data_IF_879973259676
#
_entry.id   IF_879973259676
#
_cell.length_a   1.000
_cell.length_b   1.000
_cell.length_c   1.000
_cell.angle_alpha   90.00
_cell.angle_beta   90.00
_cell.angle_gamma   90.00
#
_symmetry.space_group_name_H-M   'P 1'
#
loop_
_entity.id
_entity.type
_entity.pdbx_description
1 polymer ?
#
# COMPACT_ATOMS: atom_id res chain seq x y z
N UNK A 1 5.08 -67.60 -62.11
CA UNK A 1 4.48 -66.55 -62.46
C UNK A 1 2.25 -66.66 -62.75
N UNK A 2 1.93 -65.56 -62.56
CA UNK A 2 0.01 -65.66 -62.62
C UNK A 2 -0.39 -65.81 -61.01
N UNK A 3 -0.68 -64.49 -60.15
CA UNK A 3 -1.68 -63.98 -60.11
C UNK A 3 -3.05 -64.41 -59.75
N UNK A 4 -3.11 -63.82 -58.14
CA UNK A 4 -4.88 -64.22 -57.56
C UNK A 4 -5.41 -63.16 -57.82
N UNK A 5 -6.49 -63.14 -57.44
CA UNK A 5 -7.61 -62.07 -58.02
C UNK A 5 -8.21 -61.27 -56.70
N UNK A 6 -8.49 -59.97 -57.17
CA UNK A 6 -8.87 -59.45 -56.17
C UNK A 6 -10.31 -59.25 -56.15
N UNK A 7 -11.33 -59.38 -54.59
CA UNK A 7 -12.53 -59.18 -54.23
C UNK A 7 -12.61 -59.54 -53.44
N UNK A 8 -12.78 -57.90 -52.14
CA UNK A 8 -13.39 -58.05 -50.74
C UNK A 8 -13.91 -57.12 -50.21
N UNK A 9 -15.11 -56.47 -50.34
CA UNK A 9 -16.24 -55.57 -49.81
C UNK A 9 -15.77 -54.61 -49.10
N UNK A 10 -16.58 -53.54 -49.86
CA UNK A 10 -17.05 -52.05 -49.24
C UNK A 10 -18.15 -52.31 -47.90
N UNK A 11 -17.73 -52.03 -46.86
CA UNK A 11 -19.13 -51.22 -45.65
C UNK A 11 -17.79 -50.22 -45.08
N UNK A 12 -18.86 -48.94 -44.77
CA UNK A 12 -18.46 -48.25 -44.55
C UNK A 12 -18.40 -47.60 -42.64
N UNK A 13 -17.50 -47.52 -42.03
CA UNK A 13 -17.81 -46.63 -40.86
C UNK A 13 -17.07 -45.66 -40.83
N UNK A 14 -18.16 -44.47 -40.55
CA UNK A 14 -17.76 -42.91 -40.24
C UNK A 14 -17.05 -42.88 -38.89
N UNK A 15 -15.98 -42.76 -38.03
CA UNK A 15 -15.83 -42.39 -37.04
C UNK A 15 -14.89 -41.36 -36.70
N UNK A 16 -15.65 -40.49 -36.32
CA UNK A 16 -15.43 -38.85 -35.83
C UNK A 16 -14.57 -38.49 -34.62
N UNK A 17 -13.03 -38.24 -34.92
CA UNK A 17 -12.21 -37.92 -34.26
C UNK A 17 -11.93 -36.79 -33.35
N UNK A 18 -12.81 -36.51 -32.20
CA UNK A 18 -12.83 -35.53 -32.12
C UNK A 18 -12.43 -35.93 -30.30
N UNK A 19 -11.31 -36.04 -29.63
CA UNK A 19 -10.47 -35.95 -28.44
C UNK A 19 -9.36 -34.86 -28.44
N UNK A 20 -9.70 -33.80 -27.85
CA UNK A 20 -9.29 -33.10 -26.69
C UNK A 20 -8.05 -32.89 -26.30
N UNK A 21 -7.72 -31.38 -26.87
CA UNK A 21 -6.06 -30.69 -25.90
C UNK A 21 -6.79 -31.01 -24.57
N UNK A 22 -5.00 -31.86 -23.71
CA UNK A 22 -4.97 -31.68 -22.76
C UNK A 22 -4.46 -30.59 -22.59
N UNK A 23 -4.99 -29.64 -21.66
CA UNK A 23 -4.81 -28.50 -21.52
C UNK A 23 -4.33 -28.69 -19.92
N UNK A 24 -3.24 -28.87 -19.78
CA UNK A 24 -2.62 -28.45 -18.58
C UNK A 24 -2.84 -27.12 -18.36
N UNK A 25 -4.15 -27.09 -17.75
CA UNK A 25 -4.15 -25.27 -16.72
C UNK A 25 -4.41 -25.98 -15.51
N UNK A 26 -3.76 -26.54 -14.81
CA UNK A 26 -3.33 -26.18 -13.46
C UNK A 26 -3.36 -24.93 -13.14
N UNK A 27 -4.00 -24.31 -13.16
CA UNK A 27 -4.49 -22.82 -12.74
C UNK A 27 -4.14 -23.45 -11.07
N UNK A 28 -2.52 -22.75 -10.61
CA UNK A 28 -2.10 -22.67 -9.52
C UNK A 28 -2.61 -21.68 -8.45
N UNK A 29 -3.80 -21.54 -8.58
CA UNK A 29 -4.58 -20.61 -7.52
C UNK A 29 -4.13 -20.91 -6.25
N UNK A 30 -2.95 -20.28 -5.80
CA UNK A 30 -2.61 -20.43 -4.26
C UNK A 30 -3.44 -20.03 -3.37
N UNK A 31 -4.78 -20.62 -2.89
CA UNK A 31 -6.38 -20.37 -2.62
C UNK A 31 -5.20 -20.17 -0.77
N UNK A 32 -5.21 -19.48 -0.58
CA UNK A 32 -5.40 -18.82 1.39
C UNK A 32 -6.37 -18.54 1.47
N UNK A 33 -6.75 -19.58 2.09
CA UNK A 33 -8.74 -19.29 2.70
C UNK A 33 -9.30 -18.32 3.98
N UNK A 34 -7.83 -17.78 4.65
CA UNK A 34 -7.88 -17.33 5.94
C UNK A 34 -7.75 -15.54 6.20
N UNK A 35 -7.60 -15.27 5.23
CA UNK A 35 -7.41 -13.69 5.04
C UNK A 35 -6.11 -13.27 6.36
N UNK A 36 -5.91 -11.70 5.74
CA UNK A 36 -5.17 -11.30 7.05
C UNK A 36 -5.72 -9.94 7.59
N UNK A 37 -5.62 -9.41 8.48
CA UNK A 37 -5.66 -7.85 9.13
C UNK A 37 -4.41 -7.29 9.25
N UNK A 38 -3.92 -6.59 8.70
CA UNK A 38 -2.36 -5.40 8.48
C UNK A 38 -3.11 -4.20 9.61
N UNK A 39 -2.36 -4.06 10.69
CA UNK A 39 -2.35 -2.97 11.51
C UNK A 39 -1.54 -2.53 11.92
N UNK A 40 -1.18 -0.83 12.04
CA UNK A 40 -0.15 0.05 12.41
C UNK A 40 -0.57 -0.26 13.82
N UNK A 41 0.88 -0.97 14.81
CA UNK A 41 1.06 -1.48 15.96
C UNK A 41 1.15 -0.54 16.67
N UNK A 42 2.49 -0.05 16.17
CA UNK A 42 3.25 1.02 17.10
C UNK A 42 3.78 2.21 15.90
N UNK A 43 4.45 3.39 16.61
CA UNK A 43 4.71 4.62 15.57
C UNK A 43 5.03 5.75 16.73
N UNK A 44 6.27 6.76 16.27
CA UNK A 44 6.98 7.59 16.94
C UNK A 44 6.47 9.10 17.15
N UNK A 45 5.22 8.75 16.76
CA UNK A 45 4.74 9.82 16.43
C UNK A 45 5.52 11.68 15.83
N UNK A 46 6.36 11.71 15.60
CA UNK A 46 7.16 12.72 15.33
C UNK A 46 7.09 12.94 13.51
N UNK A 47 7.08 14.04 13.14
CA UNK A 47 7.59 14.77 13.96
C UNK A 47 6.69 16.01 14.38
N UNK A 48 6.72 16.76 16.06
CA UNK A 48 5.65 17.53 16.61
C UNK A 48 5.76 18.66 15.96
N UNK A 49 6.93 19.15 15.51
CA UNK A 49 6.90 20.68 15.41
C UNK A 49 8.05 21.01 14.30
N UNK A 50 7.84 21.39 12.82
CA UNK A 50 9.15 21.81 11.83
C UNK A 50 8.64 23.40 11.76
N UNK A 51 9.93 23.71 11.68
CA UNK A 51 10.48 24.98 10.86
C UNK A 51 10.05 25.06 9.43
N UNK A 52 9.48 25.67 8.73
CA UNK A 52 9.60 25.47 7.11
C UNK A 52 10.65 26.38 6.56
N UNK A 53 11.18 27.30 7.11
CA UNK A 53 12.47 27.84 6.72
C UNK A 53 13.45 26.70 6.82
N UNK A 54 13.72 25.60 7.76
CA UNK A 54 14.33 24.99 7.57
C UNK A 54 15.01 23.67 6.14
N UNK A 55 15.66 24.14 5.78
CA UNK A 55 15.86 22.47 4.97
C UNK A 55 15.67 21.02 5.33
N UNK A 56 14.70 20.50 6.19
CA UNK A 56 14.43 19.29 6.56
C UNK A 56 13.52 18.92 6.23
N UNK A 57 13.75 17.66 6.56
CA UNK A 57 13.08 16.38 5.96
C UNK A 57 11.62 16.18 6.87
N UNK A 58 10.20 16.67 6.81
CA UNK A 58 9.74 16.09 7.28
C UNK A 58 8.93 14.52 7.03
N UNK A 59 9.69 13.59 7.83
CA UNK A 59 9.68 12.29 7.83
C UNK A 59 9.32 11.56 9.46
N UNK A 60 8.88 10.23 9.38
CA UNK A 60 8.80 9.62 10.68
C UNK A 60 10.10 8.46 10.82
N UNK A 61 10.19 8.59 12.37
CA UNK A 61 11.38 7.74 12.37
C UNK A 61 11.58 6.09 11.85
N UNK A 62 10.29 5.72 12.77
CA UNK A 62 9.56 4.57 12.64
C UNK A 62 8.34 4.24 12.42
N UNK A 63 7.54 3.38 12.26
CA UNK A 63 6.48 2.65 12.56
C UNK A 63 6.38 0.98 12.13
N UNK A 64 5.62 0.67 13.02
CA UNK A 64 5.46 -0.94 13.07
C UNK A 64 4.05 -1.53 12.95
N UNK A 65 4.19 -2.59 11.44
CA UNK A 65 3.10 -3.21 11.16
C UNK A 65 3.04 -4.49 11.83
N UNK A 66 1.55 -5.12 11.89
CA UNK A 66 1.74 -6.38 12.47
C UNK A 66 0.40 -7.29 11.42
N UNK A 67 0.84 -8.34 11.23
CA UNK A 67 -0.16 -9.48 10.02
C UNK A 67 -0.92 -10.21 11.38
N UNK A 68 -2.21 -10.35 11.16
CA UNK A 68 -2.85 -11.04 12.22
C UNK A 68 -3.76 -11.99 11.26
N UNK A 69 -3.93 -13.16 11.32
CA UNK A 69 -4.89 -13.81 10.11
C UNK A 69 -6.32 -13.28 10.75
N UNK A 70 -7.42 -13.48 10.19
CA UNK A 70 -8.78 -13.14 10.18
C UNK A 70 -9.48 -14.19 11.34
N UNK A 71 -9.21 -15.05 10.73
CA UNK A 71 -9.40 -16.25 11.57
C UNK A 71 -8.18 -16.82 13.04
N UNK A 72 -8.57 -16.33 14.41
CA UNK A 72 -7.30 -16.93 15.33
C UNK A 72 -7.60 -18.09 15.68
N UNK A 73 -6.45 -18.60 15.93
CA UNK A 73 -5.96 -20.29 15.52
C UNK A 73 -6.48 -20.91 14.06
N UNK A 74 -6.40 -20.62 13.37
CA UNK A 74 -7.05 -21.09 12.14
C UNK A 74 -5.38 -21.37 11.78
N UNK A 75 -5.64 -22.38 10.79
CA UNK A 75 -4.20 -22.43 9.90
C UNK A 75 -3.76 -21.39 8.79
N UNK A 76 -2.33 -21.29 9.29
CA UNK A 76 -1.75 -19.82 8.38
C UNK A 76 -0.73 -20.60 7.49
N UNK A 77 -0.36 -19.75 6.38
CA UNK A 77 0.47 -20.31 5.72
C UNK A 77 1.84 -19.15 4.96
N UNK A 78 2.62 -19.16 4.49
CA UNK A 78 3.38 -18.11 4.30
C UNK A 78 2.42 -17.16 2.94
N UNK A 79 1.53 -18.34 2.32
CA UNK A 79 1.07 -17.20 1.52
C UNK A 79 0.08 -16.05 1.79
N UNK A 80 -0.35 -15.81 3.32
CA UNK A 80 -0.66 -14.78 4.65
C UNK A 80 0.12 -13.58 4.20
N UNK A 81 1.64 -13.99 4.20
CA UNK A 81 2.63 -12.59 4.30
C UNK A 81 1.80 -11.56 3.49
N UNK A 82 2.38 -10.42 4.08
CA UNK A 82 1.86 -9.87 3.00
C UNK A 82 3.25 -8.70 2.78
N UNK A 83 3.13 -8.55 1.59
CA UNK A 83 4.31 -7.19 1.00
C UNK A 83 3.47 -6.24 0.77
N UNK A 84 4.20 -5.19 1.44
CA UNK A 84 3.57 -3.84 1.41
C UNK A 84 4.05 -3.03 0.02
N UNK A 85 3.23 -2.42 -0.82
CA UNK A 85 3.41 -2.10 -1.72
C UNK A 85 3.90 -0.32 -1.48
N UNK A 86 2.63 0.16 -0.71
CA UNK A 86 2.75 1.29 -1.08
C UNK A 86 2.39 1.96 0.69
N UNK A 87 2.05 3.68 0.91
CA UNK A 87 1.43 4.09 1.71
C UNK A 87 1.29 5.65 1.40
N UNK A 88 0.20 5.79 1.74
CA UNK A 88 -0.53 7.31 2.00
C UNK A 88 -0.74 8.24 3.15
N UNK A 89 -0.48 9.33 2.88
CA UNK A 89 -0.24 10.68 3.78
C UNK A 89 -1.69 11.69 3.68
N UNK A 90 -2.47 12.19 4.30
CA UNK A 90 -3.06 12.85 4.00
C UNK A 90 -3.30 13.75 5.17
N UNK A 91 -3.52 15.07 4.82
CA UNK A 91 -3.96 16.30 5.95
C UNK A 91 -4.70 16.45 6.18
N UNK A 92 -5.48 17.13 6.92
CA UNK A 92 -6.20 18.09 8.03
C UNK A 92 -5.88 19.17 8.66
N UNK A 93 -6.62 20.34 8.73
CA UNK A 93 -6.36 21.66 9.40
C UNK A 93 -7.00 21.06 10.34
N UNK A 94 -5.52 21.53 11.72
CA UNK A 94 -6.38 21.26 13.36
C UNK A 94 -6.63 22.62 13.50
N UNK A 95 -6.38 23.86 13.08
CA UNK A 95 -6.40 24.55 13.29
C UNK A 95 -7.88 25.25 12.74
N UNK A 96 -8.33 26.97 12.60
CA UNK A 96 -9.15 27.67 12.17
C UNK A 96 -9.02 27.95 10.19
N UNK A 97 -7.90 27.23 10.05
CA UNK A 97 -7.51 27.36 8.28
C UNK A 97 -8.54 26.66 7.68
N UNK A 98 -8.61 26.78 6.20
CA UNK A 98 -9.08 25.43 5.56
C UNK A 98 -7.78 25.03 4.07
N UNK A 99 -7.36 25.47 3.91
CA UNK A 99 -5.74 25.52 3.18
C UNK A 99 -5.56 24.10 3.95
N UNK A 100 -4.95 23.28 2.82
CA UNK A 100 -4.06 21.91 3.04
C UNK A 100 -3.42 21.50 1.97
N UNK A 101 -2.23 20.88 2.17
CA UNK A 101 -1.55 20.49 1.58
C UNK A 101 -2.05 19.18 0.62
N UNK A 102 -1.83 18.91 -0.21
CA UNK A 102 -2.22 17.75 -1.07
C UNK A 102 -1.63 16.50 -0.55
N UNK A 103 -2.30 15.24 -0.83
CA UNK A 103 -2.03 13.91 -0.49
C UNK A 103 -0.52 13.79 -0.63
N UNK A 104 0.50 12.63 0.09
CA UNK A 104 1.55 12.13 -0.15
C UNK A 104 2.00 10.99 -0.58
N UNK A 105 2.04 10.72 -1.76
CA UNK A 105 1.80 8.88 -1.60
C UNK A 105 3.54 8.57 -2.51
N UNK A 106 4.01 7.50 -1.15
CA UNK A 106 5.15 6.82 -1.55
C UNK A 106 5.06 5.43 -1.79
N UNK A 107 6.24 4.77 -2.37
CA UNK A 107 6.19 3.32 -2.31
C UNK A 107 6.94 3.48 -0.79
N UNK A 108 6.46 1.93 -0.10
CA UNK A 108 6.97 1.65 0.82
C UNK A 108 7.71 -0.17 0.80
N UNK A 109 8.39 -0.67 0.09
CA UNK A 109 8.81 -1.80 0.20
C UNK A 109 9.54 -2.50 1.73
N UNK A 110 8.51 -3.80 2.33
CA UNK A 110 8.94 -4.85 3.20
C UNK A 110 7.51 -5.38 3.01
N UNK A 111 7.86 -6.67 4.10
CA UNK A 111 7.21 -7.77 4.12
C UNK A 111 6.92 -8.24 5.52
N UNK A 112 5.60 -7.91 6.18
CA UNK A 112 4.72 -8.44 7.40
C UNK A 112 4.54 -9.52 7.25
N UNK A 113 5.61 -10.59 7.71
CA UNK A 113 5.13 -12.39 7.92
C UNK A 113 3.54 -12.90 8.43
N UNK A 114 2.71 -13.36 8.28
CA UNK A 114 1.75 -13.58 9.48
C UNK A 114 1.72 -13.80 10.59
N UNK A 115 1.68 -13.92 11.73
CA UNK A 115 1.52 -13.60 12.83
C UNK A 115 2.76 -12.82 13.19
N UNK A 116 3.06 -11.59 12.57
CA UNK A 116 4.56 -11.32 13.02
C UNK A 116 4.10 -9.77 12.77
N UNK A 117 5.62 -8.97 12.66
CA UNK A 117 5.63 -7.50 12.60
C UNK A 117 6.75 -7.31 11.75
N UNK A 118 6.84 -6.26 11.18
CA UNK A 118 7.76 -5.48 10.27
C UNK A 118 7.92 -3.99 10.83
N UNK A 119 9.25 -3.28 10.87
CA UNK A 119 9.52 -2.00 10.97
C UNK A 119 9.36 -1.25 9.60
N UNK A 120 9.01 -0.45 9.35
CA UNK A 120 9.83 0.53 8.45
C UNK A 120 9.97 1.82 9.15
N UNK A 121 11.28 2.33 8.52
CA UNK A 121 12.07 3.44 8.49
C UNK A 121 12.02 4.70 7.71
N UNK A 122 12.75 5.98 8.39
CA UNK A 122 12.63 6.81 7.43
C UNK A 122 11.38 7.46 6.47
N UNK A 123 10.35 7.35 6.89
CA UNK A 123 9.04 7.51 5.83
C UNK A 123 8.88 9.02 6.04
N UNK A 124 8.93 9.50 4.46
CA UNK A 124 8.90 10.88 4.20
C UNK A 124 7.30 11.05 4.52
N UNK A 125 6.91 12.22 4.93
CA UNK A 125 5.19 12.52 4.89
C UNK A 125 4.85 13.35 4.08
N UNK A 126 5.89 14.04 3.53
CA UNK A 126 5.81 14.97 2.51
C UNK A 126 6.76 15.16 1.72
N UNK A 127 6.72 16.02 0.34
CA UNK A 127 7.73 16.61 -0.58
C UNK A 127 8.31 17.51 0.01
N UNK A 128 9.57 18.02 -0.53
CA UNK A 128 10.05 19.53 -0.25
C UNK A 128 9.21 20.48 -1.20
N UNK A 129 8.64 20.05 -1.96
CA UNK A 129 7.96 20.90 -3.19
C UNK A 129 6.08 21.35 -2.53
N UNK A 130 5.82 20.35 -1.48
CA UNK A 130 4.96 20.45 -0.87
C UNK A 130 4.96 21.72 0.70
N UNK A 131 6.54 22.54 0.75
CA UNK A 131 6.22 22.67 1.58
C UNK A 131 6.84 24.05 1.17
N UNK A 132 6.94 24.35 0.10
CA UNK A 132 6.96 25.73 -0.61
C UNK A 132 5.68 25.90 -1.51
N UNK A 133 4.98 25.38 -1.08
CA UNK A 133 3.39 25.20 -1.65
C UNK A 133 2.54 25.46 -0.55
N UNK A 134 1.24 27.00 -0.71
CA UNK A 134 0.10 27.20 -0.22
C UNK A 134 -0.42 25.92 0.67
N UNK A 135 -0.50 25.80 1.78
CA UNK A 135 -0.46 26.77 2.79
C UNK A 135 0.81 26.75 3.44
N UNK A 136 1.62 26.34 3.23
CA UNK A 136 3.08 26.09 4.08
C UNK A 136 4.09 27.11 3.70
N UNK A 137 3.76 27.12 2.19
CA UNK A 137 4.31 28.41 1.26
C UNK A 137 3.83 29.70 2.43
N UNK A 138 3.09 30.02 3.05
CA UNK A 138 2.77 31.40 3.74
C UNK A 138 3.38 31.25 4.44
N UNK A 139 4.62 30.35 6.09
CA UNK A 139 5.21 30.51 6.55
C UNK A 139 6.61 31.09 6.42
N UNK A 140 7.37 30.74 4.92
CA UNK A 140 8.01 31.28 4.66
C UNK A 140 8.59 32.76 4.99
N UNK A 141 9.85 33.01 5.02
CA UNK A 141 10.37 34.17 5.45
C UNK A 141 9.70 35.28 4.48
N UNK A 142 10.33 34.68 3.12
CA UNK A 142 10.10 35.73 1.94
C UNK A 142 8.39 35.69 2.00
N UNK A 143 7.62 34.78 1.83
CA UNK A 143 6.44 35.74 2.18
C UNK A 143 5.19 36.05 3.34
N UNK A 144 6.38 36.57 4.30
CA UNK A 144 5.80 37.24 5.37
C UNK A 144 5.71 36.05 6.77
N UNK A 145 6.01 35.14 6.82
CA UNK A 145 6.17 34.19 7.92
C UNK A 145 5.05 34.09 8.48
N UNK A 146 3.84 34.18 8.16
CA UNK A 146 2.59 34.09 8.03
C UNK A 146 1.42 33.44 7.76
N UNK A 147 0.69 32.82 8.16
CA UNK A 147 -0.46 31.59 7.32
C UNK A 147 -1.42 33.19 7.00
N UNK A 148 -1.46 33.43 5.76
CA UNK A 148 -3.08 34.33 5.08
C UNK A 148 -4.46 33.84 5.82
N UNK A 149 -4.72 32.85 6.41
CA UNK A 149 -5.76 32.44 6.32
C UNK A 149 -5.95 32.90 8.07
N UNK A 150 -5.05 32.77 8.79
CA UNK A 150 -5.03 33.15 10.02
C UNK A 150 -4.44 33.85 11.20
N UNK A 151 -3.55 34.68 9.98
CA UNK A 151 -2.81 35.65 10.18
C UNK A 151 -1.53 35.12 11.66
N UNK A 152 -1.56 34.12 11.51
CA UNK A 152 -0.74 33.15 12.74
C UNK A 152 0.79 32.74 11.98
N UNK A 153 1.55 32.87 12.80
CA UNK A 153 3.21 32.24 12.27
C UNK A 153 3.20 30.79 12.63
N UNK A 154 1.95 29.89 12.48
CA UNK A 154 2.20 28.34 12.78
C UNK A 154 0.90 28.24 12.18
N UNK A 155 0.62 27.10 11.42
CA UNK A 155 -0.24 25.68 10.72
C UNK A 155 -0.22 24.95 11.52
N UNK A 156 -1.54 24.22 12.23
CA UNK A 156 -1.46 22.68 12.57
C UNK A 156 -1.81 21.93 11.86
N UNK A 157 -1.35 21.04 11.50
CA UNK A 157 -1.91 19.94 10.76
C UNK A 157 -2.26 18.60 11.35
N UNK A 158 -3.51 17.73 11.00
CA UNK A 158 -3.34 16.53 11.62
C UNK A 158 -3.12 15.81 10.29
N UNK A 159 -2.11 14.93 10.30
CA UNK A 159 -1.24 13.92 9.62
C UNK A 159 -1.93 12.41 9.69
N UNK A 160 -2.59 12.22 8.74
CA UNK A 160 -2.89 10.24 8.64
C UNK A 160 -1.84 9.66 8.08
N UNK A 161 -1.40 8.73 8.37
CA UNK A 161 -1.36 7.50 7.44
C UNK A 161 -1.69 6.15 7.23
N UNK A 162 -1.72 5.76 6.01
CA UNK A 162 -2.35 4.23 5.86
C UNK A 162 -1.53 3.47 4.86
N UNK A 163 -1.27 2.33 5.40
CA UNK A 163 -0.28 1.42 4.24
C UNK A 163 -1.34 0.43 3.71
N UNK A 164 -0.98 -0.04 2.07
CA UNK A 164 -1.61 -0.41 1.55
C UNK A 164 -0.26 -1.58 0.95
N UNK A 165 -0.89 -2.91 0.59
CA UNK A 165 -0.18 -4.05 0.09
C UNK A 165 -0.79 -5.21 -0.01
N UNK A 166 -0.26 -6.22 -0.47
CA UNK A 166 -1.35 -7.37 -0.74
C UNK A 166 -0.59 -8.67 0.14
N UNK A 167 -1.01 -9.71 0.03
CA UNK A 167 -0.86 -10.84 0.12
C UNK A 167 -0.05 -11.64 -0.88
N UNK A 168 0.76 -12.09 -0.05
CA UNK A 168 1.16 -13.14 -1.55
C UNK A 168 0.57 -14.65 -2.50
N UNK A 169 -0.73 -14.49 -1.75
CA UNK A 169 -1.94 -14.85 -2.54
C UNK A 169 -2.40 -14.00 -3.43
N UNK A 170 -2.65 -12.51 -3.06
CA UNK A 170 -2.86 -11.80 -4.13
C UNK A 170 -3.90 -10.80 -3.56
N UNK A 171 -4.15 -11.44 -2.30
CA UNK A 171 -5.47 -10.53 -1.86
C UNK A 171 -5.22 -9.01 -1.53
N UNK A 172 -5.90 -8.26 -1.51
CA UNK A 172 -5.53 -6.47 -1.45
C UNK A 172 -5.52 -6.34 0.39
N UNK A 173 -5.20 -5.30 0.58
CA UNK A 173 -5.07 -5.08 2.26
C UNK A 173 -4.51 -3.67 2.62
N UNK A 174 -5.07 -3.40 3.69
CA UNK A 174 -4.48 -1.91 3.94
C UNK A 174 -4.87 -1.97 5.62
N UNK A 175 -3.56 -1.35 6.21
CA UNK A 175 -3.53 -1.02 7.55
C UNK A 175 -5.06 0.08 7.81
N UNK A 176 -4.95 0.37 9.21
CA UNK A 176 -5.86 0.98 9.81
C UNK A 176 -4.90 2.68 9.86
N UNK A 177 -5.81 3.66 9.95
CA UNK A 177 -5.07 5.04 10.03
C UNK A 177 -4.59 5.36 11.14
N UNK A 178 -3.53 6.03 11.28
CA UNK A 178 -2.48 6.90 12.67
C UNK A 178 -2.70 8.08 12.26
N UNK A 179 -3.38 9.05 13.38
CA UNK A 179 -3.56 10.42 13.37
C UNK A 179 -2.45 10.71 14.00
N UNK A 180 -1.80 12.17 13.73
CA UNK A 180 -1.35 12.70 14.81
C UNK A 180 -0.96 14.48 14.35
N UNK A 181 -1.00 15.33 14.90
CA UNK A 181 -0.85 16.33 15.01
C UNK A 181 0.96 17.13 14.41
N UNK A 182 1.11 17.72 13.58
CA UNK A 182 2.41 18.50 13.69
C UNK A 182 2.02 20.00 13.32
N UNK A 183 2.75 20.86 13.99
CA UNK A 183 2.56 21.96 14.19
C UNK A 183 3.80 22.65 13.39
N UNK A 184 3.67 23.30 12.06
CA UNK A 184 4.45 23.66 11.09
C UNK A 184 4.72 25.50 11.55
N UNK A 185 5.84 26.15 11.63
CA UNK A 185 5.78 27.22 12.19
C UNK A 185 7.10 27.96 11.38
N UNK A 186 6.91 29.11 10.99
CA UNK A 186 7.79 29.99 10.77
C UNK A 186 9.09 29.95 11.00
#
# INVERSE_FOLDING_TARGET
MTRIPKTLFAIGLAVGLTLAGGGCESRTEKTDGGGVILTITEWDGRPAIIGVNGNVLVQIDQITLSNVPKIPGGATSQLMNVEVESYEVTFTRAGNGTRIPTPYVAGAGGFVPVNGTDTFFNLPLMSLDQLENPPLSDLLFENGGVDTETGLQRITLNVRIRFFGRTLSGDEVQSNTVTWTIDFVS
#
